data_IF_105949721122
#
_entry.id   IF_105949721122
#
_cell.length_a   1.000
_cell.length_b   1.000
_cell.length_c   1.000
_cell.angle_alpha   90.00
_cell.angle_beta   90.00
_cell.angle_gamma   90.00
#
_symmetry.space_group_name_H-M   'P 1'
#
loop_
_entity.id
_entity.type
_entity.pdbx_description
1 polymer ?
#
# COMPACT_ATOMS: atom_id res chain seq x y z
N UNK A 1 5.03 -24.06 -50.01
CA UNK A 1 3.77 -24.71 -49.59
C UNK A 1 3.21 -24.09 -48.26
N UNK A 2 2.34 -23.63 -48.21
CA UNK A 2 1.52 -22.98 -46.81
C UNK A 2 1.07 -23.79 -45.78
N UNK A 3 1.79 -24.24 -44.73
CA UNK A 3 1.59 -25.08 -43.88
C UNK A 3 -0.01 -24.94 -43.08
N UNK A 4 -0.71 -25.74 -42.88
CA UNK A 4 -2.25 -26.00 -42.16
C UNK A 4 -2.36 -25.16 -40.87
N UNK A 5 -3.69 -24.31 -40.79
CA UNK A 5 -3.80 -23.32 -39.54
C UNK A 5 -2.96 -24.50 -37.88
N UNK A 6 -3.79 -25.99 -38.47
CA UNK A 6 -3.32 -26.73 -37.12
C UNK A 6 -1.92 -27.60 -36.84
N UNK A 7 -0.94 -26.82 -37.98
CA UNK A 7 0.20 -27.12 -37.67
C UNK A 7 1.19 -26.50 -36.50
N UNK A 8 0.53 -24.70 -36.55
CA UNK A 8 0.72 -23.84 -35.50
C UNK A 8 0.47 -23.97 -34.12
N UNK A 9 -0.43 -24.90 -33.58
CA UNK A 9 -0.67 -25.53 -32.40
C UNK A 9 0.01 -26.86 -31.70
N UNK A 10 1.56 -27.13 -32.27
CA UNK A 10 2.19 -27.61 -32.15
C UNK A 10 3.70 -27.38 -32.41
N UNK A 11 4.88 -27.92 -31.37
CA UNK A 11 6.04 -27.88 -31.48
C UNK A 11 6.62 -28.40 -32.50
N UNK A 12 7.62 -27.66 -33.18
CA UNK A 12 7.94 -28.46 -34.56
C UNK A 12 9.61 -28.49 -34.61
N UNK A 13 10.15 -29.35 -34.97
CA UNK A 13 11.59 -29.81 -35.19
C UNK A 13 12.23 -29.32 -36.74
N UNK A 14 12.58 -28.31 -36.96
CA UNK A 14 13.25 -28.13 -38.19
C UNK A 14 14.65 -29.14 -38.69
N UNK A 15 14.28 -29.33 -39.51
CA UNK A 15 15.44 -30.61 -40.25
C UNK A 15 15.89 -30.26 -41.18
N UNK A 16 17.44 -29.93 -41.73
CA UNK A 16 17.85 -29.61 -42.83
C UNK A 16 17.60 -30.81 -43.58
N UNK A 17 17.21 -30.26 -44.83
CA UNK A 17 17.00 -30.68 -46.11
C UNK A 17 18.02 -31.49 -46.94
N UNK A 18 19.04 -30.75 -46.54
CA UNK A 18 20.76 -31.35 -47.24
C UNK A 18 21.19 -32.37 -46.27
N UNK A 19 21.11 -31.63 -45.10
CA UNK A 19 21.86 -33.18 -44.11
C UNK A 19 21.43 -33.90 -43.47
N UNK A 20 20.17 -33.77 -42.86
CA UNK A 20 19.36 -34.49 -42.24
C UNK A 20 19.31 -33.94 -40.94
N UNK A 21 20.11 -33.05 -40.39
CA UNK A 21 20.47 -32.33 -38.93
C UNK A 21 19.29 -31.97 -38.35
N UNK A 22 19.15 -31.68 -37.38
CA UNK A 22 18.03 -30.78 -36.46
C UNK A 22 18.71 -29.32 -36.43
N UNK A 23 17.84 -28.10 -37.16
CA UNK A 23 18.68 -27.05 -37.29
C UNK A 23 18.07 -25.95 -36.28
N UNK A 24 16.61 -26.59 -35.73
CA UNK A 24 16.24 -25.18 -34.58
C UNK A 24 14.65 -26.47 -34.49
N UNK A 25 14.28 -25.93 -33.28
CA UNK A 25 13.04 -26.36 -32.60
C UNK A 25 11.83 -24.96 -32.42
N UNK A 26 10.92 -24.80 -33.32
CA UNK A 26 10.09 -24.16 -33.03
C UNK A 26 9.04 -24.20 -32.04
N UNK A 27 9.21 -23.80 -30.46
CA UNK A 27 8.01 -24.12 -30.26
C UNK A 27 6.23 -23.14 -30.43
N UNK A 28 5.20 -24.13 -29.92
CA UNK A 28 3.83 -23.96 -30.03
C UNK A 28 3.59 -22.52 -30.24
N UNK A 29 2.40 -21.93 -31.30
CA UNK A 29 2.28 -20.83 -30.87
C UNK A 29 0.70 -20.67 -29.51
N UNK A 30 1.32 -19.58 -28.58
CA UNK A 30 0.39 -19.75 -27.42
C UNK A 30 -0.76 -19.19 -28.01
N UNK A 31 -1.67 -19.75 -26.74
CA UNK A 31 -2.96 -19.98 -26.76
C UNK A 31 -3.45 -18.25 -26.39
N UNK A 32 -4.76 -18.26 -26.67
CA UNK A 32 -5.02 -16.35 -26.20
C UNK A 32 -5.03 -16.23 -24.65
N UNK A 33 -5.00 -17.27 -23.89
CA UNK A 33 -5.21 -17.47 -22.75
C UNK A 33 -3.67 -17.20 -21.81
N UNK A 34 -2.74 -17.96 -22.96
CA UNK A 34 -1.51 -17.83 -22.38
C UNK A 34 -0.74 -16.50 -22.67
N UNK A 35 -1.15 -15.59 -23.93
CA UNK A 35 -0.86 -14.66 -23.98
C UNK A 35 -1.69 -13.54 -23.25
N UNK A 36 -2.63 -13.67 -22.26
CA UNK A 36 -3.28 -12.88 -21.76
C UNK A 36 -2.55 -13.07 -20.15
N UNK A 37 -1.82 -14.55 -19.85
CA UNK A 37 -1.62 -14.60 -18.67
C UNK A 37 -0.28 -13.96 -18.24
N UNK A 38 1.15 -13.55 -19.53
CA UNK A 38 2.29 -13.66 -19.80
C UNK A 38 1.99 -12.11 -19.85
N UNK A 39 0.97 -11.26 -20.22
CA UNK A 39 1.25 -9.83 -20.51
C UNK A 39 0.57 -9.43 -19.06
N UNK A 40 -0.02 -10.02 -18.36
CA UNK A 40 -0.28 -9.85 -16.88
C UNK A 40 0.93 -9.58 -16.42
N UNK A 41 1.95 -11.14 -16.49
CA UNK A 41 3.40 -11.43 -16.11
C UNK A 41 4.40 -9.98 -16.35
N UNK A 42 4.47 -9.72 -17.73
CA UNK A 42 4.86 -8.71 -18.11
C UNK A 42 4.84 -7.37 -17.25
N UNK A 43 3.32 -7.16 -17.40
CA UNK A 43 2.96 -5.58 -16.49
C UNK A 43 3.43 -5.75 -14.93
N UNK A 44 3.06 -6.63 -14.08
CA UNK A 44 3.48 -7.11 -13.03
C UNK A 44 5.08 -6.41 -12.90
N UNK A 45 5.49 -6.95 -13.50
CA UNK A 45 7.45 -7.32 -13.91
C UNK A 45 7.52 -5.69 -13.75
N UNK A 46 7.01 -5.17 -14.78
CA UNK A 46 7.27 -3.23 -15.10
C UNK A 46 7.00 -2.77 -14.37
N UNK A 47 6.05 -2.96 -13.48
CA UNK A 47 5.52 -1.73 -11.93
C UNK A 47 6.25 -2.54 -10.86
N UNK A 48 6.52 -3.88 -11.28
CA UNK A 48 7.88 -3.58 -9.48
C UNK A 48 8.90 -3.37 -9.88
N UNK A 49 9.39 -3.41 -11.51
CA UNK A 49 10.84 -2.49 -11.37
C UNK A 49 10.82 -1.10 -11.32
N UNK A 50 9.15 -0.71 -11.64
CA UNK A 50 9.05 0.75 -11.85
C UNK A 50 9.09 1.15 -9.96
N UNK A 51 8.46 0.17 -8.97
CA UNK A 51 8.38 0.43 -7.94
C UNK A 51 10.22 0.63 -7.34
N UNK A 52 10.36 -0.65 -7.44
CA UNK A 52 11.70 -0.54 -7.39
C UNK A 52 13.02 0.37 -7.33
N UNK A 53 12.83 0.77 -8.62
CA UNK A 53 13.47 2.56 -9.03
C UNK A 53 12.79 3.49 -8.24
N UNK A 54 11.68 3.62 -7.97
CA UNK A 54 11.86 4.81 -6.86
C UNK A 54 11.73 4.85 -5.57
N UNK A 55 11.92 3.50 -5.15
CA UNK A 55 12.30 2.89 -3.65
C UNK A 55 13.89 3.34 -3.66
N UNK A 56 14.91 2.94 -4.45
CA UNK A 56 16.28 3.52 -4.78
C UNK A 56 16.38 5.03 -4.52
N UNK A 57 15.70 5.38 -5.50
CA UNK A 57 15.36 7.21 -5.44
C UNK A 57 15.16 7.53 -4.39
N UNK A 58 14.19 7.21 -4.14
CA UNK A 58 13.80 8.09 -2.56
C UNK A 58 15.18 7.64 -1.22
N UNK A 59 15.71 6.30 -1.08
CA UNK A 59 16.53 5.97 -0.40
C UNK A 59 17.93 6.75 -0.59
N UNK A 60 18.40 6.96 -2.06
CA UNK A 60 19.69 7.83 -2.05
C UNK A 60 18.73 9.43 -1.70
N UNK A 61 17.85 9.85 -2.00
CA UNK A 61 17.41 11.26 -1.40
C UNK A 61 17.51 11.28 -0.02
N UNK A 62 16.93 10.17 0.39
CA UNK A 62 17.30 10.64 2.10
C UNK A 62 18.76 10.36 2.71
N UNK A 63 19.77 9.99 2.06
CA UNK A 63 20.75 9.68 2.11
C UNK A 63 21.64 11.02 1.94
N UNK A 64 21.09 11.67 0.98
CA UNK A 64 21.48 13.19 0.64
C UNK A 64 20.64 13.85 1.27
N UNK A 65 19.81 13.76 1.88
CA UNK A 65 19.06 15.28 2.78
C UNK A 65 19.42 14.90 4.16
N UNK A 66 20.13 13.86 4.80
CA UNK A 66 20.23 13.66 6.22
C UNK A 66 22.11 13.87 6.13
N UNK A 67 22.49 14.40 6.84
CA UNK A 67 24.23 14.32 7.16
C UNK A 67 24.59 13.23 8.47
N UNK A 68 23.66 13.14 8.98
CA UNK A 68 23.83 12.22 10.38
C UNK A 68 22.97 11.31 10.67
N UNK A 69 22.79 10.36 11.28
CA UNK A 69 21.58 9.39 11.76
C UNK A 69 20.89 10.27 12.67
N UNK A 70 21.73 11.30 13.42
CA UNK A 70 20.80 12.04 14.64
C UNK A 70 19.94 12.72 13.75
N UNK A 71 20.53 13.53 12.67
CA UNK A 71 19.34 14.40 11.72
C UNK A 71 18.21 13.89 11.71
N UNK A 72 18.34 12.52 10.79
CA UNK A 72 16.99 11.51 10.33
C UNK A 72 16.17 10.98 11.40
N UNK A 73 16.76 10.65 12.84
CA UNK A 73 16.31 10.31 14.12
C UNK A 73 15.22 11.84 14.39
N UNK A 74 15.78 12.66 14.03
CA UNK A 74 15.15 13.48 14.91
C UNK A 74 13.86 13.72 14.13
N UNK A 75 13.79 14.16 12.67
CA UNK A 75 13.01 14.48 11.44
C UNK A 75 12.15 13.44 11.68
N UNK A 76 12.07 11.97 12.28
CA UNK A 76 11.48 10.60 12.64
C UNK A 76 10.90 11.05 13.46
N UNK A 77 11.41 11.82 14.65
CA UNK A 77 10.70 11.95 16.24
C UNK A 77 9.34 13.03 16.22
N UNK A 78 10.14 13.86 14.94
CA UNK A 78 9.00 15.26 14.91
C UNK A 78 7.63 14.56 14.37
N UNK A 79 7.58 13.87 13.39
CA UNK A 79 6.77 13.02 12.20
C UNK A 79 5.86 12.37 13.15
N UNK A 80 6.54 11.48 14.24
CA UNK A 80 6.16 10.37 15.00
C UNK A 80 5.24 11.63 15.98
N UNK A 81 5.42 12.62 16.71
CA UNK A 81 5.29 13.53 17.76
C UNK A 81 3.64 14.29 17.32
N UNK A 82 4.01 14.37 15.61
CA UNK A 82 2.48 14.83 15.06
C UNK A 82 1.60 13.80 14.66
N UNK A 83 1.80 12.46 14.92
CA UNK A 83 0.77 11.62 14.55
C UNK A 83 0.42 11.48 15.65
N UNK A 84 1.34 11.45 17.30
CA UNK A 84 0.34 11.24 18.45
C UNK A 84 -0.23 12.47 18.68
N UNK A 85 -0.48 13.41 18.50
CA UNK A 85 -1.17 14.90 18.51
C UNK A 85 -2.18 14.51 17.89
N UNK A 86 -1.73 14.03 16.50
CA UNK A 86 -3.16 13.88 15.65
C UNK A 86 -4.30 12.88 16.17
N UNK A 87 -3.64 11.89 16.46
CA UNK A 87 -4.48 10.80 17.39
C UNK A 87 -5.00 10.51 18.33
N UNK A 88 -4.55 11.68 19.26
CA UNK A 88 -5.07 12.14 20.83
C UNK A 88 -6.21 13.13 20.34
N UNK A 89 -6.08 14.11 19.26
CA UNK A 89 -7.00 15.08 18.96
C UNK A 89 -8.27 14.63 18.56
N UNK A 90 -8.33 13.15 17.57
CA UNK A 90 -9.03 12.00 16.51
C UNK A 90 -9.51 11.57 18.02
N UNK A 91 -9.35 11.32 18.57
CA UNK A 91 -9.64 10.20 20.20
C UNK A 91 -9.88 11.22 20.69
N UNK A 92 -10.36 12.54 21.14
CA UNK A 92 -10.78 13.18 22.02
C UNK A 92 -12.26 13.77 21.02
N UNK A 93 -12.43 13.72 19.68
CA UNK A 93 -12.98 14.30 18.68
C UNK A 93 -14.40 13.41 18.81
N UNK A 94 -13.71 11.86 18.77
CA UNK A 94 -14.13 10.15 19.10
C UNK A 94 -15.21 10.34 20.29
N UNK A 95 -14.79 10.77 21.31
CA UNK A 95 -15.26 10.75 22.71
C UNK A 95 -16.18 11.92 22.69
N UNK A 96 -16.21 13.11 22.50
CA UNK A 96 -17.36 14.38 21.98
C UNK A 96 -18.10 13.50 21.65
N UNK A 97 -17.93 13.37 20.10
CA UNK A 97 -19.22 12.50 19.33
C UNK A 97 -20.11 11.43 20.00
N UNK A 98 -19.30 10.76 20.72
CA UNK A 98 -20.61 9.82 21.78
C UNK A 98 -20.78 10.25 22.08
N UNK A 99 -20.86 11.30 23.73
CA UNK A 99 -21.19 12.31 24.50
C UNK A 99 -22.79 12.86 23.93
N UNK A 100 -22.42 13.81 22.63
CA UNK A 100 -23.26 14.29 21.98
C UNK A 100 -24.31 12.97 21.41
N UNK A 101 -24.22 12.05 21.13
CA UNK A 101 -25.13 10.68 20.63
C UNK A 101 -25.90 10.34 21.93
N UNK A 102 -25.19 10.17 22.68
CA UNK A 102 -25.89 9.31 24.00
C UNK A 102 -27.00 10.19 24.02
N UNK A 103 -26.70 11.94 24.42
CA UNK A 103 -27.77 13.12 24.88
C UNK A 103 -28.64 13.10 23.79
N UNK A 104 -28.52 12.92 22.18
CA UNK A 104 -29.32 12.97 21.49
C UNK A 104 -30.89 11.68 21.66
N UNK A 105 -29.88 10.67 21.70
CA UNK A 105 -30.77 9.38 22.05
C UNK A 105 -31.50 9.61 23.62
N UNK A 106 -31.15 9.91 24.32
CA UNK A 106 -31.91 10.27 25.47
C UNK A 106 -32.75 11.01 25.59
N UNK A 107 -32.36 11.77 24.57
CA UNK A 107 -34.09 13.09 24.29
C UNK A 107 -35.19 12.39 23.72
N UNK A 108 -34.03 11.24 22.53
CA UNK A 108 -35.47 10.17 21.77
C UNK A 108 -36.05 9.38 22.71
N UNK A 109 -35.10 8.78 23.65
CA UNK A 109 -36.04 8.02 24.64
C UNK A 109 -37.15 8.63 25.87
N UNK A 110 -37.00 10.15 25.97
CA UNK A 110 -37.44 10.70 26.45
C UNK A 110 -39.32 11.13 25.74
N UNK A 111 -38.97 11.22 24.77
CA UNK A 111 -40.02 11.60 23.80
C UNK A 111 -40.97 9.70 24.02
N UNK A 112 -40.50 9.37 23.67
CA UNK A 112 -41.04 7.36 23.57
C UNK A 112 -41.64 7.55 24.66
N UNK A 113 -41.15 7.70 25.57
CA UNK A 113 -41.36 7.29 27.51
C UNK A 113 -42.57 8.03 27.42
N UNK A 114 -42.83 9.20 26.50
CA UNK A 114 -44.19 10.58 27.06
C UNK A 114 -44.75 9.60 26.26
N UNK A 115 -44.65 9.02 25.46
CA UNK A 115 -46.16 8.31 24.53
C UNK A 115 -45.90 9.26 23.07
N UNK A 116 -44.75 9.79 22.78
CA UNK A 116 -44.74 10.84 21.96
C UNK A 116 -43.76 10.51 20.67
N UNK A 117 -44.45 10.74 19.19
CA UNK A 117 -43.32 10.38 18.53
C UNK A 117 -41.84 11.32 18.64
N UNK A 118 -40.84 10.33 17.98
CA UNK A 118 -39.49 11.01 18.14
C UNK A 118 -39.76 11.69 16.80
N UNK A 119 -39.27 13.53 17.29
CA UNK A 119 -39.10 14.53 16.67
C UNK A 119 -38.56 13.98 15.14
N UNK A 120 -38.81 14.21 13.68
CA UNK A 120 -37.96 14.09 12.69
C UNK A 120 -36.99 14.70 12.40
N UNK A 121 -36.92 16.29 13.10
CA UNK A 121 -35.32 16.83 13.33
C UNK A 121 -34.60 16.20 14.43
N UNK A 122 -34.90 15.63 15.12
CA UNK A 122 -34.03 14.77 16.08
C UNK A 122 -33.51 13.88 15.43
N UNK A 123 -34.79 12.76 15.01
CA UNK A 123 -33.86 11.61 14.03
C UNK A 123 -33.44 11.55 12.92
N UNK A 124 -33.52 12.73 12.62
CA UNK A 124 -32.16 13.13 11.31
C UNK A 124 -30.46 13.62 11.74
N UNK A 125 -30.64 13.97 13.22
CA UNK A 125 -30.10 14.37 13.59
C UNK A 125 -29.02 13.55 14.59
N UNK A 126 -29.81 12.52 14.88
CA UNK A 126 -29.06 11.34 15.17
C UNK A 126 -28.52 10.52 14.41
N UNK A 127 -29.16 10.41 13.34
CA UNK A 127 -28.62 9.42 12.07
C UNK A 127 -27.24 10.68 11.72
N UNK A 128 -27.05 11.46 11.74
CA UNK A 128 -26.50 12.52 10.98
C UNK A 128 -24.95 12.29 12.23
N UNK A 129 -25.10 12.50 13.03
CA UNK A 129 -24.45 12.15 14.35
C UNK A 129 -23.25 11.26 14.08
N UNK A 130 -24.72 9.67 13.92
CA UNK A 130 -24.11 8.58 14.14
C UNK A 130 -23.43 8.38 13.23
N UNK A 131 -23.39 8.79 11.96
CA UNK A 131 -22.35 8.48 10.31
C UNK A 131 -21.48 9.00 10.65
N UNK A 132 -21.45 10.40 11.39
CA UNK A 132 -19.99 11.22 11.60
C UNK A 132 -18.68 10.87 13.04
N UNK A 133 -19.88 9.74 13.71
CA UNK A 133 -18.71 8.78 14.38
C UNK A 133 -18.12 7.75 13.99
N UNK A 134 -19.12 7.38 13.18
CA UNK A 134 -18.77 5.97 12.19
C UNK A 134 -17.31 6.48 11.73
N UNK A 135 -17.35 7.31 10.86
CA UNK A 135 -16.34 7.96 9.99
C UNK A 135 -15.27 7.85 10.64
N UNK A 136 -15.06 8.95 12.00
CA UNK A 136 -13.95 9.89 13.08
C UNK A 136 -13.38 8.37 13.55
N UNK A 137 -14.16 7.17 13.97
CA UNK A 137 -13.67 5.91 14.11
C UNK A 137 -12.37 5.60 13.00
N UNK A 138 -13.35 5.39 12.33
CA UNK A 138 -12.38 4.71 10.94
C UNK A 138 -11.04 5.51 10.53
N UNK A 139 -11.14 6.89 10.75
CA UNK A 139 -10.17 7.59 10.82
C UNK A 139 -9.07 7.51 11.75
N UNK A 140 -9.34 7.35 13.22
CA UNK A 140 -8.50 6.84 14.37
C UNK A 140 -7.84 5.76 14.19
N UNK A 141 -9.04 4.91 13.32
CA UNK A 141 -7.93 2.80 13.38
C UNK A 141 -6.83 3.64 12.15
N UNK A 142 -7.11 3.86 11.36
CA UNK A 142 -5.87 4.71 9.94
C UNK A 142 -5.02 4.91 10.88
N UNK A 143 -5.13 6.51 11.36
CA UNK A 143 -3.86 7.05 12.26
C UNK A 143 -3.26 6.29 13.15
N UNK A 144 -3.92 5.60 13.99
CA UNK A 144 -3.33 4.33 14.94
C UNK A 144 -2.35 3.39 14.21
N UNK A 145 -2.76 3.14 12.90
CA UNK A 145 -2.07 2.04 12.15
C UNK A 145 -0.87 2.77 11.45
N UNK A 146 -0.68 3.91 11.17
CA UNK A 146 0.04 4.82 10.75
C UNK A 146 0.98 4.72 11.81
N UNK A 147 0.77 5.68 12.86
CA UNK A 147 1.76 5.72 14.05
C UNK A 147 2.39 4.44 14.40
N UNK A 148 2.08 3.54 14.46
CA UNK A 148 2.71 2.13 15.14
C UNK A 148 3.62 1.74 13.95
N UNK A 149 3.11 1.95 12.65
CA UNK A 149 4.04 1.72 11.73
C UNK A 149 5.47 2.50 11.36
N UNK A 150 5.49 3.73 12.31
CA UNK A 150 7.01 4.45 12.24
C UNK A 150 8.00 4.36 12.99
N UNK A 151 7.72 3.66 13.76
CA UNK A 151 8.95 2.43 15.01
C UNK A 151 8.95 1.38 13.42
N UNK A 152 8.73 0.82 13.25
CA UNK A 152 9.67 -0.18 11.92
C UNK A 152 10.58 0.59 10.71
N UNK A 153 9.35 1.58 10.36
CA UNK A 153 9.34 2.66 9.47
C UNK A 153 11.14 3.35 9.54
N UNK A 154 11.04 3.70 10.75
CA UNK A 154 12.45 4.77 11.65
C UNK A 154 13.78 3.38 11.69
N UNK A 155 13.02 2.42 12.45
CA UNK A 155 14.32 1.50 12.06
C UNK A 155 14.71 0.68 10.59
N UNK A 156 14.18 0.55 10.02
CA UNK A 156 14.03 0.45 8.44
C UNK A 156 14.88 1.22 7.45
N UNK A 157 14.94 2.83 7.68
CA UNK A 157 15.12 4.23 7.29
C UNK A 157 17.00 4.19 7.88
N UNK A 158 17.12 3.55 8.84
CA UNK A 158 18.30 3.63 9.73
C UNK A 158 19.19 2.24 9.20
N UNK A 159 18.75 1.63 9.20
CA UNK A 159 19.56 0.19 8.69
C UNK A 159 19.93 0.59 7.25
N UNK A 160 19.15 1.14 6.63
CA UNK A 160 19.40 1.31 5.37
C UNK A 160 20.47 2.63 4.90
N UNK A 161 19.94 3.53 6.15
CA UNK A 161 21.25 4.84 5.65
C UNK A 161 22.20 4.37 6.17
N UNK A 162 23.13 3.42 7.17
CA UNK A 162 24.14 2.92 7.71
C UNK A 162 24.57 2.40 6.49
N UNK A 163 23.82 1.16 5.82
CA UNK A 163 24.23 0.54 4.49
C UNK A 163 25.08 1.37 3.56
N UNK A 164 24.20 2.65 3.26
CA UNK A 164 24.16 3.25 2.09
C UNK A 164 25.52 4.08 2.57
N UNK A 165 25.98 4.93 3.64
CA UNK A 165 26.87 5.47 4.36
C UNK A 165 28.28 5.10 4.41
N UNK A 166 27.87 3.78 4.63
CA UNK A 166 29.45 2.59 5.35
C UNK A 166 29.80 2.84 3.48
N UNK A 167 31.48 2.92 3.34
CA UNK A 167 32.13 2.73 2.24
C UNK A 167 32.15 1.48 2.59
N UNK A 168 31.73 0.93 1.01
CA UNK A 168 32.22 -0.62 0.90
C UNK A 168 33.40 -0.65 0.89
N UNK A 169 34.20 -1.05 1.89
CA UNK A 169 35.78 -1.52 1.84
C UNK A 169 35.66 -2.90 1.15
N UNK A 170 36.17 -3.09 0.06
CA UNK A 170 36.74 -4.07 -0.93
C UNK A 170 37.47 -4.63 0.15
N UNK A 171 38.02 -5.99 0.19
CA UNK A 171 38.92 -6.22 0.78
C UNK A 171 39.96 -5.93 -0.53
N UNK A 172 40.77 -5.48 -0.06
CA UNK A 172 42.63 -5.73 -1.11
C UNK A 172 42.83 -6.66 -0.90
N UNK A 173 42.76 -7.68 -1.69
CA UNK A 173 43.86 -8.74 -1.55
C UNK A 173 44.79 -8.19 -2.16
N UNK A 174 45.78 -8.48 -1.02
CA UNK A 174 47.23 -8.44 -1.62
C UNK A 174 47.98 -9.58 -1.40
#
# INVERSE_FOLDING_TARGET
AALPASAADAARTEISAKSGLKTGQVARALTDAERASAAREAEAARLGALAEEARQRREHAMVESYTTEEELMRAFEHRITLLDETVKASSLGVTGLRQSLVSLLQRAGEAELAGKPVPAPLAASIQTQHQQLLRQQAALVRQRGERAAMDAELAAALKRYRELKVPTTLPTEG
#
